data_IF_284588166104
#
_entry.id   IF_284588166104
#
_cell.length_a   1.000
_cell.length_b   1.000
_cell.length_c   1.000
_cell.angle_alpha   90.00
_cell.angle_beta   90.00
_cell.angle_gamma   90.00
#
_symmetry.space_group_name_H-M   'P 1'
#
loop_
_entity.id
_entity.type
_entity.pdbx_description
1 polymer ?
#
# COMPACT_ATOMS: atom_id res chain seq x y z
N UNK A 1 -12.96 -5.82 11.86
CA UNK A 1 -12.29 -5.05 11.49
C UNK A 1 -10.67 -5.16 12.58
N UNK A 2 -9.37 -5.45 11.44
CA UNK A 2 -8.03 -5.77 12.30
C UNK A 2 -7.50 -4.88 11.39
N UNK A 3 -6.37 -4.79 11.88
CA UNK A 3 -5.23 -4.25 11.34
C UNK A 3 -3.53 -4.90 11.21
N UNK A 4 -3.06 -4.98 10.17
CA UNK A 4 -1.91 -5.95 9.82
C UNK A 4 -0.97 -5.55 9.20
N UNK A 5 -0.11 -5.85 9.58
CA UNK A 5 1.47 -4.56 8.93
C UNK A 5 2.34 -5.71 7.00
N UNK A 6 1.40 -7.31 7.31
CA UNK A 6 1.60 -7.88 5.73
C UNK A 6 0.55 -8.56 5.69
N UNK A 7 0.32 -9.00 4.07
CA UNK A 7 -0.73 -9.71 3.77
C UNK A 7 -0.39 -9.61 2.63
N UNK A 8 -0.53 -11.29 2.13
CA UNK A 8 -0.66 -12.30 0.86
C UNK A 8 -1.64 -12.23 0.02
N UNK A 9 -1.77 -12.07 -0.81
CA UNK A 9 -2.75 -11.62 -2.01
C UNK A 9 -2.98 -12.79 -3.27
N UNK A 10 -3.90 -13.14 -3.54
CA UNK A 10 -3.74 -13.61 -4.68
C UNK A 10 -2.61 -13.64 -6.48
N UNK A 11 -2.39 -12.09 -5.79
CA UNK A 11 -1.27 -11.51 -6.82
C UNK A 11 0.30 -10.50 -6.28
N UNK A 12 -0.34 -10.62 -4.88
CA UNK A 12 0.98 -9.50 -4.59
C UNK A 12 1.00 -9.48 -2.81
N UNK A 13 2.25 -9.57 -2.48
CA UNK A 13 2.27 -9.57 -1.10
C UNK A 13 3.05 -8.22 -1.00
N UNK A 14 1.70 -7.47 0.08
CA UNK A 14 1.79 -6.43 0.66
C UNK A 14 1.74 -5.67 1.58
N UNK A 15 3.28 -4.93 2.27
CA UNK A 15 3.15 -4.55 3.45
C UNK A 15 3.04 -3.17 3.62
N UNK A 16 2.63 -3.24 4.93
CA UNK A 16 3.07 -1.30 5.47
C UNK A 16 4.64 -0.96 5.38
N UNK A 17 4.30 0.48 4.54
CA UNK A 17 5.21 1.11 4.03
C UNK A 17 6.10 0.86 2.70
N UNK A 18 5.55 -0.30 2.06
CA UNK A 18 5.49 -0.78 0.77
C UNK A 18 5.27 0.53 -0.44
N UNK A 19 6.23 0.62 -1.29
CA UNK A 19 5.98 2.13 -2.55
C UNK A 19 6.06 1.34 -3.56
N UNK A 20 4.60 1.72 -4.25
CA UNK A 20 4.71 1.11 -5.56
C UNK A 20 4.77 2.18 -6.35
N UNK A 21 4.71 2.11 -7.75
CA UNK A 21 4.23 2.82 -8.91
C UNK A 21 2.81 2.45 -9.15
N UNK A 22 1.84 3.38 -9.69
CA UNK A 22 0.86 3.55 -10.06
C UNK A 22 0.81 3.03 -11.39
N UNK A 23 1.60 3.05 -12.04
CA UNK A 23 1.61 2.97 -13.16
C UNK A 23 1.42 4.22 -14.16
N UNK A 24 0.97 5.30 -14.35
CA UNK A 24 0.19 5.88 -15.07
C UNK A 24 0.76 7.40 -14.79
N UNK A 25 1.52 7.71 -13.44
CA UNK A 25 1.58 9.23 -12.75
C UNK A 25 2.98 8.99 -12.49
N UNK A 26 4.07 9.92 -12.20
CA UNK A 26 4.86 10.51 -12.00
C UNK A 26 4.78 10.35 -10.26
N UNK A 27 3.99 9.53 -9.62
CA UNK A 27 4.11 9.62 -8.19
C UNK A 27 3.72 8.56 -7.17
N UNK A 28 4.55 8.09 -6.30
CA UNK A 28 4.36 6.66 -6.08
C UNK A 28 3.60 6.73 -5.12
N UNK A 29 2.81 5.30 -4.72
CA UNK A 29 1.89 5.15 -3.48
C UNK A 29 2.86 4.33 -1.99
N UNK A 30 2.79 5.39 -1.42
CA UNK A 30 3.51 4.20 0.15
C UNK A 30 2.01 3.82 0.75
N UNK A 31 2.37 2.39 1.11
CA UNK A 31 0.97 2.01 1.90
C UNK A 31 1.19 2.18 3.48
N UNK A 32 -0.45 2.67 4.26
CA UNK A 32 0.13 3.33 5.60
C UNK A 32 -0.53 2.13 6.35
N UNK A 33 -1.98 1.37 5.92
CA UNK A 33 -2.64 0.86 6.57
C UNK A 33 -3.33 -0.68 5.78
N UNK A 34 -2.97 -1.70 6.52
CA UNK A 34 -3.94 -2.62 5.48
C UNK A 34 -5.45 -2.95 7.00
N UNK A 35 -6.43 -2.93 6.33
CA UNK A 35 -7.68 -3.42 6.98
C UNK A 35 -8.23 -4.67 6.51
N UNK A 36 -8.54 -5.73 7.38
CA UNK A 36 -9.25 -7.19 7.07
C UNK A 36 -10.28 -7.01 8.16
N UNK A 37 -11.37 -7.49 7.40
CA UNK A 37 -12.70 -7.87 8.32
C UNK A 37 -12.31 -8.61 9.33
N UNK A 38 -11.50 -9.75 8.55
CA UNK A 38 -11.43 -10.90 10.32
C UNK A 38 -10.77 -11.72 9.17
N UNK A 39 -10.13 -13.02 9.86
CA UNK A 39 -8.99 -13.59 9.48
C UNK A 39 -9.13 -14.79 8.69
N UNK A 40 -10.48 -14.59 8.94
CA UNK A 40 -11.01 -16.17 7.24
C UNK A 40 -11.71 -15.22 6.49
N UNK A 41 -11.61 -13.94 6.43
CA UNK A 41 -11.55 -13.28 4.82
C UNK A 41 -10.57 -13.69 4.17
N UNK A 42 -11.13 -13.20 2.70
CA UNK A 42 -10.56 -13.43 1.41
C UNK A 42 -9.14 -12.45 1.75
N UNK A 43 -8.11 -12.45 1.34
CA UNK A 43 -7.38 -11.28 1.38
C UNK A 43 -7.25 -10.51 0.43
N UNK A 44 -8.06 -10.97 -0.76
CA UNK A 44 -8.20 -10.52 -1.90
C UNK A 44 -8.89 -9.02 -1.43
N UNK A 45 -10.40 -8.85 -0.43
CA UNK A 45 -11.27 -7.87 0.08
C UNK A 45 -10.27 -7.07 0.74
N UNK A 46 -9.07 -7.02 1.53
CA UNK A 46 -9.02 -5.82 2.31
C UNK A 46 -8.36 -4.88 1.43
N UNK A 47 -8.90 -3.78 2.74
CA UNK A 47 -8.68 -2.66 2.32
C UNK A 47 -7.39 -2.24 2.30
N UNK A 48 -6.79 -1.26 1.29
CA UNK A 48 -5.26 -1.15 1.22
C UNK A 48 -5.53 0.64 1.37
N UNK A 49 -4.92 1.39 2.71
CA UNK A 49 -4.72 2.89 2.36
C UNK A 49 -3.39 3.01 2.44
N UNK A 50 -2.95 3.94 0.99
CA UNK A 50 -2.02 4.60 0.61
C UNK A 50 -2.15 6.09 0.52
N UNK A 51 -0.82 6.69 0.61
CA UNK A 51 -0.64 8.27 0.52
C UNK A 51 0.06 8.55 -0.89
N UNK A 52 0.32 9.25 -1.43
CA UNK A 52 0.96 9.92 -2.86
C UNK A 52 2.19 10.47 -2.14
N UNK A 53 3.13 10.00 -2.76
CA UNK A 53 4.84 10.60 -2.42
C UNK A 53 5.26 11.31 -3.82
N UNK A 54 4.80 12.15 -3.77
CA UNK A 54 5.29 13.26 -4.92
C UNK A 54 6.96 13.45 -4.90
N UNK A 55 7.50 12.96 -5.30
CA UNK A 55 9.38 13.10 -5.53
C UNK A 55 9.87 14.25 -5.27
N UNK A 56 9.58 15.43 -4.66
CA UNK A 56 10.45 16.56 -4.92
C UNK A 56 11.64 16.42 -4.78
N UNK A 57 12.33 16.50 -6.30
CA UNK A 57 13.49 16.86 -6.87
C UNK A 57 14.08 18.14 -6.05
N UNK A 58 14.57 17.75 -4.61
CA UNK A 58 15.62 18.59 -4.30
C UNK A 58 16.45 19.02 -4.95
N UNK A 59 16.40 19.50 -6.03
CA UNK A 59 17.81 19.83 -6.80
C UNK A 59 18.53 21.20 -5.64
N UNK A 60 19.40 20.81 -5.32
CA UNK A 60 20.24 21.76 -4.86
C UNK A 60 20.92 22.73 -5.88
N UNK A 61 20.91 24.16 -5.49
CA UNK A 61 21.34 25.10 -6.17
C UNK A 61 22.83 25.00 -6.64
#
# INVERSE_FOLDING_TARGET
>A
MKYVEELETSGWNIAVGDVFSNGIEEFHLKVTQIEIEDEESDPDNAKVYSYQLILMLITKL
#
